data_IF_318083006720
#
_entry.id   IF_318083006720
#
_cell.length_a   1.000
_cell.length_b   1.000
_cell.length_c   1.000
_cell.angle_alpha   90.00
_cell.angle_beta   90.00
_cell.angle_gamma   90.00
#
_symmetry.space_group_name_H-M   'P 1'
#
loop_
_entity.id
_entity.type
_entity.pdbx_description
1 polymer ?
#
# COMPACT_ATOMS: atom_id res chain seq x y z
N UNK A 1 -5.86 -21.50 -20.42
CA UNK A 1 -5.54 -20.69 -20.48
C UNK A 1 -5.85 -20.11 -19.10
N UNK A 2 -4.29 -20.11 -18.16
CA UNK A 2 -4.14 -19.64 -16.48
C UNK A 2 -4.34 -17.99 -16.85
N UNK A 3 -6.12 -17.35 -16.21
CA UNK A 3 -5.77 -16.02 -16.53
C UNK A 3 -4.43 -15.29 -15.43
N UNK A 4 -4.09 -14.50 -15.96
CA UNK A 4 -2.93 -13.58 -14.91
C UNK A 4 -3.61 -12.58 -14.20
N UNK A 5 -3.59 -13.05 -12.73
CA UNK A 5 -4.52 -12.01 -11.82
C UNK A 5 -3.92 -10.40 -11.89
N UNK A 6 -4.89 -9.67 -11.87
CA UNK A 6 -4.61 -8.44 -11.83
C UNK A 6 -3.54 -7.99 -10.20
N UNK A 7 -2.16 -7.07 -10.74
CA UNK A 7 -1.03 -6.59 -9.88
C UNK A 7 -2.03 -5.85 -8.69
N UNK A 8 -1.55 -6.07 -7.50
CA UNK A 8 -1.72 -4.94 -6.35
C UNK A 8 0.03 -4.86 -5.49
N UNK A 9 -0.31 -3.65 -5.39
CA UNK A 9 0.81 -3.61 -3.92
C UNK A 9 0.24 -3.08 -2.66
N UNK A 10 1.42 -3.95 -1.83
CA UNK A 10 1.01 -3.61 -0.45
C UNK A 10 1.72 -2.19 0.30
N UNK A 11 1.05 -1.51 1.11
CA UNK A 11 1.50 -0.54 1.67
C UNK A 11 1.32 -0.66 3.49
N UNK A 12 2.37 -0.40 4.24
CA UNK A 12 2.14 -0.15 5.92
C UNK A 12 3.20 0.92 5.97
N UNK A 13 2.92 1.50 7.33
CA UNK A 13 3.47 1.93 8.47
C UNK A 13 4.24 0.97 9.77
N UNK A 14 5.02 1.12 9.69
CA UNK A 14 6.33 0.11 10.50
C UNK A 14 5.53 0.75 11.83
N UNK A 15 5.68 2.25 12.46
CA UNK A 15 5.56 2.44 13.57
C UNK A 15 3.75 2.50 13.77
N UNK A 16 2.87 1.79 12.78
CA UNK A 16 2.01 1.44 13.74
C UNK A 16 1.28 -0.01 13.66
N UNK A 17 2.29 -0.84 13.12
CA UNK A 17 2.33 -2.31 13.67
C UNK A 17 3.10 -2.25 15.11
N UNK A 18 2.72 -2.14 15.93
CA UNK A 18 2.43 -2.48 16.96
C UNK A 18 3.72 -3.69 17.31
N UNK A 19 4.61 -4.05 18.33
CA UNK A 19 5.95 -4.97 18.38
C UNK A 19 5.59 -6.69 18.21
N UNK A 20 4.48 -7.00 17.19
CA UNK A 20 4.28 -7.71 16.18
C UNK A 20 5.21 -8.19 15.14
N UNK A 21 5.66 -9.23 14.85
CA UNK A 21 6.12 -9.38 13.53
C UNK A 21 5.95 -8.67 12.50
N UNK A 22 7.17 -7.67 12.21
CA UNK A 22 6.79 -7.27 10.69
C UNK A 22 6.17 -8.24 8.93
N UNK A 23 6.43 -9.44 9.96
CA UNK A 23 5.74 -10.51 8.40
C UNK A 23 4.53 -10.75 8.52
N UNK A 24 3.76 -10.17 9.61
CA UNK A 24 2.32 -10.43 10.30
C UNK A 24 1.55 -9.43 8.91
N UNK A 25 2.00 -8.21 8.77
CA UNK A 25 1.14 -7.86 8.03
C UNK A 25 0.65 -7.99 6.57
N UNK A 26 2.12 -8.84 6.25
CA UNK A 26 2.50 -9.40 4.73
C UNK A 26 1.76 -10.54 4.46
N UNK A 27 1.53 -10.79 5.82
CA UNK A 27 0.61 -12.53 5.21
C UNK A 27 -0.86 -11.88 5.74
N UNK A 28 -1.47 -10.87 6.10
CA UNK A 28 -2.45 -9.99 5.99
C UNK A 28 -2.91 -9.96 4.67
N UNK A 29 -1.74 -9.19 4.05
CA UNK A 29 -1.94 -8.33 2.66
C UNK A 29 -1.91 -9.27 1.69
N UNK A 30 -1.06 -10.50 1.87
CA UNK A 30 -1.36 -11.35 0.96
C UNK A 30 -2.23 -12.36 1.05
N UNK A 31 -2.70 -12.95 2.32
CA UNK A 31 -4.56 -13.47 2.62
C UNK A 31 -5.19 -12.70 1.63
N UNK A 32 -5.77 -11.32 1.82
CA UNK A 32 -6.75 -10.48 1.21
C UNK A 32 -6.24 -10.33 -0.45
N UNK A 33 -5.25 -10.33 -0.48
CA UNK A 33 -5.15 -9.99 -2.16
C UNK A 33 -5.43 -11.61 -3.17
N UNK A 34 -5.40 -12.61 -2.22
CA UNK A 34 -6.13 -13.99 -2.86
C UNK A 34 -6.97 -13.98 -2.96
N UNK A 35 -7.86 -13.40 -1.71
CA UNK A 35 -9.25 -13.70 -1.48
C UNK A 35 -9.71 -12.83 -2.39
N UNK A 36 -9.18 -11.46 -2.91
CA UNK A 36 -9.52 -10.33 -3.74
C UNK A 36 -9.64 -10.28 -5.23
N UNK A 37 -8.95 -12.02 -5.07
CA UNK A 37 -8.16 -11.94 -6.71
C UNK A 37 -7.03 -11.56 -7.31
N UNK A 38 -6.32 -10.71 -6.56
CA UNK A 38 -4.85 -9.93 -7.01
C UNK A 38 -3.81 -11.11 -6.48
N UNK A 39 -2.73 -10.85 -7.59
CA UNK A 39 -1.46 -11.37 -7.49
C UNK A 39 -0.70 -9.90 -6.92
N UNK A 40 -0.48 -10.56 -5.22
CA UNK A 40 0.61 -9.37 -4.47
C UNK A 40 2.13 -9.29 -4.88
N UNK A 41 2.19 -7.90 -5.06
CA UNK A 41 4.00 -7.87 -5.75
C UNK A 41 4.54 -7.27 -3.91
N UNK A 42 5.35 -6.43 -4.12
CA UNK A 42 6.00 -5.99 -3.23
C UNK A 42 5.01 -5.59 -2.13
N UNK A 43 5.37 -5.73 -0.70
CA UNK A 43 4.58 -5.17 0.42
C UNK A 43 5.43 -3.47 0.58
N UNK A 44 5.28 -2.36 0.77
CA UNK A 44 6.30 -1.05 1.00
C UNK A 44 5.75 -0.68 2.26
N UNK A 45 6.47 -0.79 3.09
CA UNK A 45 7.29 -0.45 4.38
C UNK A 45 7.77 1.10 4.81
N UNK A 46 7.07 1.69 5.17
CA UNK A 46 7.40 3.04 5.54
C UNK A 46 7.59 3.10 6.90
N UNK A 47 8.82 3.51 7.46
CA UNK A 47 9.16 4.19 8.87
C UNK A 47 7.96 5.32 9.15
N UNK A 48 7.76 5.56 10.55
CA UNK A 48 7.38 6.75 11.09
C UNK A 48 6.92 7.82 10.51
N UNK A 49 6.49 8.91 10.65
CA UNK A 49 6.80 10.06 10.04
C UNK A 49 7.91 11.09 10.66
N UNK A 50 8.52 11.54 9.78
CA UNK A 50 9.79 12.02 9.99
C UNK A 50 9.80 13.64 9.82
N UNK A 51 8.64 14.19 8.89
CA UNK A 51 8.85 15.57 8.73
C UNK A 51 7.26 15.59 8.15
N UNK A 52 7.12 16.63 7.35
CA UNK A 52 5.93 17.42 7.02
C UNK A 52 5.83 17.40 5.29
N UNK A 53 6.80 16.54 4.41
CA UNK A 53 6.90 16.02 3.51
C UNK A 53 6.39 14.76 2.77
N UNK A 54 6.17 14.43 1.69
CA UNK A 54 5.84 12.93 1.29
C UNK A 54 6.60 11.95 1.64
N UNK A 55 5.73 10.86 2.49
CA UNK A 55 6.89 9.95 2.64
C UNK A 55 7.52 9.03 1.30
N UNK A 56 9.02 9.06 1.84
CA UNK A 56 9.82 8.44 0.75
C UNK A 56 9.23 7.03 -0.02
N UNK A 57 9.14 6.25 0.80
CA UNK A 57 8.52 4.39 0.26
C UNK A 57 7.12 4.42 -0.49
N UNK A 58 6.48 5.93 0.04
CA UNK A 58 5.38 5.49 -1.00
C UNK A 58 5.57 6.55 -1.86
N UNK A 59 6.69 7.44 -2.13
CA UNK A 59 6.87 7.64 -3.60
C UNK A 59 7.54 6.94 -4.35
N UNK A 60 8.05 6.17 -3.59
CA UNK A 60 8.45 4.78 -4.29
C UNK A 60 7.16 3.79 -4.73
N UNK A 61 6.33 3.46 -3.86
CA UNK A 61 4.99 2.80 -4.20
C UNK A 61 4.32 3.63 -5.26
N UNK A 62 4.30 4.77 -5.11
CA UNK A 62 3.62 5.35 -6.73
C UNK A 62 4.38 5.13 -8.18
N UNK A 63 5.56 4.94 -8.22
CA UNK A 63 6.50 4.86 -9.05
C UNK A 63 6.70 3.12 -9.46
N UNK A 64 6.34 2.85 -8.85
CA UNK A 64 5.99 1.39 -8.93
C UNK A 64 4.42 0.72 -9.44
N UNK A 65 3.85 1.39 -8.86
CA UNK A 65 2.12 1.32 -9.59
C UNK A 65 2.39 1.47 -10.59
N UNK A 66 3.21 3.24 -11.13
CA UNK A 66 3.04 3.54 -12.76
C UNK A 66 3.61 2.80 -13.67
N UNK A 67 4.74 2.44 -13.54
CA UNK A 67 5.85 1.37 -13.78
C UNK A 67 5.11 -0.03 -14.12
N UNK A 68 4.59 -0.60 -13.26
CA UNK A 68 4.14 -2.34 -13.74
C UNK A 68 2.39 -1.82 -13.93
N UNK A 69 1.81 -0.64 -13.73
CA UNK A 69 0.39 -0.63 -14.02
C UNK A 69 -0.59 -1.34 -12.80
N UNK A 70 -0.36 -1.36 -11.82
CA UNK A 70 -0.45 -1.93 -11.16
C UNK A 70 -1.60 -0.85 -10.29
N UNK A 71 -3.13 -1.35 -10.86
CA UNK A 71 -4.41 -0.66 -10.78
C UNK A 71 -4.71 -0.10 -8.91
N UNK A 72 -4.37 -1.27 -8.31
CA UNK A 72 -4.67 -1.92 -6.78
C UNK A 72 -3.26 -1.20 -5.55
N UNK A 73 -3.71 -0.82 -4.58
CA UNK A 73 -2.94 -0.76 -3.09
C UNK A 73 -3.44 -1.43 -2.67
N UNK A 74 -2.90 -2.48 -1.60
CA UNK A 74 -4.07 -2.47 -0.19
C UNK A 74 -2.94 -2.54 0.72
N UNK A 75 -4.08 -1.56 1.74
CA UNK A 75 -3.19 -1.61 3.39
C UNK A 75 -4.40 -1.68 4.40
N UNK A 76 -3.48 -1.88 5.53
CA UNK A 76 -3.84 -1.84 6.83
C UNK A 76 -5.14 -0.33 7.39
N UNK A 77 -5.94 -0.67 7.73
CA UNK A 77 -6.60 0.36 8.26
C UNK A 77 -5.96 1.79 9.02
N UNK A 78 -5.85 2.46 8.00
CA UNK A 78 -5.20 4.13 8.96
C UNK A 78 -3.94 4.15 8.97
N UNK A 79 -3.18 3.25 8.17
CA UNK A 79 -1.59 3.55 7.20
C UNK A 79 -1.65 4.27 6.39
N UNK A 80 -2.52 4.61 5.56
CA UNK A 80 -2.27 5.97 4.86
C UNK A 80 -2.78 7.83 5.95
N UNK A 81 -3.61 7.19 7.06
CA UNK A 81 -3.71 8.31 7.94
C UNK A 81 -3.04 8.48 8.81
N UNK A 82 -3.08 9.76 9.96
CA UNK A 82 -2.16 10.11 10.69
C UNK A 82 -0.58 10.64 10.12
N UNK A 83 -0.65 10.75 9.00
CA UNK A 83 0.39 10.98 8.42
C UNK A 83 0.42 13.05 8.54
N UNK A 84 1.67 13.54 8.44
CA UNK A 84 1.85 14.87 8.56
C UNK A 84 0.21 15.61 7.36
N UNK A 85 0.80 14.73 6.34
CA UNK A 85 0.00 14.81 5.03
C UNK A 85 -1.38 14.43 5.53
N UNK A 86 -2.44 15.18 4.80
CA UNK A 86 -3.75 14.84 4.78
C UNK A 86 -3.95 13.39 4.15
N UNK A 87 -4.55 12.24 4.40
CA UNK A 87 -5.09 11.48 3.60
C UNK A 87 -5.52 11.27 2.34
N UNK A 88 -6.45 12.11 2.00
CA UNK A 88 -7.26 12.57 0.50
C UNK A 88 -5.84 13.16 -0.39
N UNK A 89 -4.89 13.75 0.44
CA UNK A 89 -3.80 14.41 -0.68
C UNK A 89 -2.99 12.69 -1.32
N UNK A 90 -2.84 12.20 -0.22
CA UNK A 90 -1.95 10.48 -0.73
C UNK A 90 -3.02 9.90 -1.61
N UNK A 91 -4.40 9.98 -1.49
CA UNK A 91 -4.94 9.19 -2.62
C UNK A 91 -5.49 9.57 -3.80
N UNK A 92 -5.18 11.30 -3.46
CA UNK A 92 -5.40 12.27 -5.12
C UNK A 92 -3.41 11.77 -5.91
N UNK A 93 -2.54 11.53 -4.67
CA UNK A 93 -1.25 11.38 -5.03
C UNK A 93 -1.31 9.95 -6.20
N UNK A 94 -1.77 8.98 -5.76
CA UNK A 94 -2.21 7.72 -6.09
C UNK A 94 -2.86 7.17 -7.66
N UNK A 95 -3.91 8.21 -7.44
CA UNK A 95 -4.88 7.99 -8.51
C UNK A 95 -4.28 9.00 -9.83
N UNK A 96 -3.89 10.52 -9.58
CA UNK A 96 -3.12 10.90 -10.52
C UNK A 96 -1.64 10.53 -11.16
N UNK A 97 -0.72 9.96 -10.64
CA UNK A 97 0.21 9.70 -10.66
C UNK A 97 0.16 8.26 -11.20
N UNK A 98 -0.29 7.60 -10.22
CA UNK A 98 -0.42 5.66 -10.71
C UNK A 98 -1.48 4.95 -11.53
N UNK A 99 -2.45 6.05 -11.14
CA UNK A 99 -4.27 5.33 -11.58
C UNK A 99 -4.27 4.49 -10.57
N UNK A 100 -3.88 4.11 -9.73
CA UNK A 100 -4.00 3.25 -8.26
C UNK A 100 -5.35 3.49 -7.48
N UNK A 101 -5.95 2.69 -7.02
CA UNK A 101 -6.95 2.84 -6.08
C UNK A 101 -6.08 2.41 -4.71
N UNK A 102 -6.83 2.79 -3.64
CA UNK A 102 -6.38 2.29 -2.31
C UNK A 102 -7.67 1.44 -1.54
N UNK A 103 -7.34 0.22 -1.58
CA UNK A 103 -8.45 -0.79 -0.59
C UNK A 103 -7.62 -1.06 0.70
N UNK A 104 -8.61 -0.46 1.93
CA UNK A 104 -8.02 -0.97 3.26
C UNK A 104 -8.76 -2.50 3.54
N UNK A 105 -7.89 -3.27 4.18
CA UNK A 105 -8.40 -4.52 4.33
C UNK A 105 -8.05 -4.76 5.73
N UNK A 106 -9.19 -5.38 6.29
CA UNK A 106 -9.66 -5.68 7.30
C UNK A 106 -8.53 -6.97 8.09
N UNK A 107 -8.08 -7.68 9.17
CA UNK A 107 -7.01 -8.68 9.34
C UNK A 107 -8.15 -9.45 9.85
#
# INVERSE_FOLDING_TARGET
>A
MTALLPLAYGYVRDDLLSDRDPSFSDKILLAAARSLGYALGTVFHEPGPQSATLPPVFVDLVQECRRARACTVLTLPGHLSGTSLCHRVLLAILEARAEAAVQEVRP
#
